data_IF_785916644926
#
_entry.id   IF_785916644926
#
_cell.length_a   1.000
_cell.length_b   1.000
_cell.length_c   1.000
_cell.angle_alpha   90.00
_cell.angle_beta   90.00
_cell.angle_gamma   90.00
#
_symmetry.space_group_name_H-M   'P 1'
#
loop_
_entity.id
_entity.type
_entity.pdbx_description
1 polymer ?
#
# COMPACT_ATOMS: atom_id res chain seq x y z
N UNK A 1 -15.52 -8.30 21.04
CA UNK A 1 -13.97 -8.11 20.47
C UNK A 1 -13.52 -8.20 21.57
N UNK A 2 -12.31 -9.07 22.01
CA UNK A 2 -11.40 -9.62 22.94
C UNK A 2 -10.24 -8.80 22.96
N UNK A 3 -9.92 -7.59 23.38
CA UNK A 3 -8.79 -6.56 23.54
C UNK A 3 -8.10 -7.17 24.99
N UNK A 4 -7.06 -8.47 24.32
CA UNK A 4 -6.50 -8.75 25.41
C UNK A 4 -5.15 -7.76 25.79
N UNK A 5 -4.94 -7.85 27.21
CA UNK A 5 -4.35 -6.76 27.67
C UNK A 5 -2.80 -7.35 28.87
N UNK A 6 -1.50 -6.77 28.47
CA UNK A 6 -0.21 -7.59 28.69
C UNK A 6 -0.08 -6.77 29.77
N UNK A 7 0.10 -6.60 31.11
CA UNK A 7 0.11 -5.86 32.16
C UNK A 7 2.18 -5.74 32.20
N UNK A 8 2.61 -4.36 31.86
CA UNK A 8 3.47 -4.17 32.15
C UNK A 8 3.89 -3.26 33.29
N UNK A 9 4.50 -3.36 34.33
CA UNK A 9 4.42 -2.43 35.64
C UNK A 9 2.55 -1.75 35.91
N UNK A 10 2.53 -0.59 35.95
CA UNK A 10 1.28 -0.04 36.01
C UNK A 10 0.47 0.37 34.85
N UNK A 11 1.27 0.14 33.49
CA UNK A 11 0.76 0.17 32.31
C UNK A 11 -0.19 -1.05 31.84
N UNK A 12 -1.42 -1.06 31.59
CA UNK A 12 -1.53 -2.07 30.18
C UNK A 12 -1.29 -1.72 29.07
N UNK A 13 -0.65 -2.76 28.29
CA UNK A 13 -0.32 -2.77 26.89
C UNK A 13 -0.70 -3.75 26.40
N UNK A 14 -2.37 -3.16 25.12
CA UNK A 14 -2.60 -4.06 24.59
C UNK A 14 -1.95 -5.52 24.06
N UNK A 15 -2.00 -6.62 23.83
CA UNK A 15 -1.71 -7.53 23.13
C UNK A 15 -1.81 -7.30 21.69
N UNK A 16 -0.17 -7.31 21.39
CA UNK A 16 -0.20 -6.52 19.72
C UNK A 16 -0.53 -7.74 19.22
N UNK A 17 -1.61 -8.46 18.48
CA UNK A 17 -2.16 -9.00 17.37
C UNK A 17 -2.06 -8.72 15.74
N UNK A 18 -1.14 -9.09 15.18
CA UNK A 18 -0.56 -8.47 14.05
C UNK A 18 -1.63 -8.32 13.01
N UNK A 19 -2.33 -9.30 13.06
CA UNK A 19 -3.67 -9.04 12.69
C UNK A 19 -4.72 -10.03 13.55
N UNK A 20 -5.83 -9.57 13.11
CA UNK A 20 -6.85 -10.26 13.51
C UNK A 20 -7.90 -11.14 12.69
N UNK A 21 -6.78 -11.66 11.66
CA UNK A 21 -7.57 -12.76 11.09
C UNK A 21 -6.45 -13.01 10.37
N UNK A 22 -6.07 -14.66 11.01
CA UNK A 22 -4.83 -15.76 10.51
C UNK A 22 -4.71 -15.62 9.01
N UNK A 23 -5.06 -15.18 7.62
CA UNK A 23 -5.33 -14.76 6.31
C UNK A 23 -4.99 -13.84 6.16
N UNK A 24 -4.34 -12.81 6.98
CA UNK A 24 -3.46 -12.11 6.53
C UNK A 24 -2.14 -11.36 6.91
N UNK A 25 -1.76 -13.04 7.35
CA UNK A 25 -0.20 -12.77 8.04
C UNK A 25 0.62 -13.35 6.83
N UNK A 26 -0.36 -13.37 5.38
CA UNK A 26 0.12 -13.43 3.82
C UNK A 26 1.26 -12.80 4.24
N UNK A 27 2.73 -12.67 3.59
CA UNK A 27 3.42 -11.59 2.77
C UNK A 27 2.72 -10.98 1.67
N UNK A 28 2.86 -9.55 1.94
CA UNK A 28 2.25 -8.35 0.96
C UNK A 28 3.32 -8.50 -0.34
N UNK A 29 2.80 -7.98 -1.83
CA UNK A 29 3.15 -8.34 -2.85
C UNK A 29 4.12 -7.04 -3.18
N UNK A 30 4.80 -6.66 -3.88
CA UNK A 30 5.59 -5.74 -4.35
C UNK A 30 4.80 -4.04 -4.27
N UNK A 31 4.15 -3.89 -4.36
CA UNK A 31 3.12 -2.64 -4.73
C UNK A 31 2.49 -2.80 -2.57
N UNK A 32 1.59 -3.61 -2.52
CA UNK A 32 1.58 -3.71 -0.81
C UNK A 32 2.88 -3.32 0.01
N UNK A 33 4.19 -3.69 -0.49
CA UNK A 33 5.60 -3.38 0.35
C UNK A 33 5.69 -1.89 0.37
N UNK A 34 5.00 -1.20 -0.89
CA UNK A 34 5.49 0.04 -1.00
C UNK A 34 4.46 1.01 -0.73
N UNK A 35 3.33 0.77 -0.45
CA UNK A 35 1.97 1.18 -0.14
C UNK A 35 2.53 1.30 1.42
N UNK A 36 3.03 0.13 1.93
CA UNK A 36 3.08 -0.25 3.85
C UNK A 36 4.20 1.02 3.67
N UNK A 37 5.16 0.71 2.88
CA UNK A 37 6.51 2.03 3.40
C UNK A 37 6.54 3.62 3.45
N UNK A 38 5.33 3.46 2.20
CA UNK A 38 4.87 5.33 2.43
C UNK A 38 3.95 5.14 3.27
N UNK A 39 2.69 4.54 3.69
CA UNK A 39 2.16 4.89 4.87
C UNK A 39 2.81 5.25 6.59
N UNK A 40 3.44 4.25 6.22
CA UNK A 40 4.36 4.13 7.73
C UNK A 40 5.08 5.81 7.86
N UNK A 41 5.55 6.22 6.76
CA UNK A 41 6.40 7.16 6.43
C UNK A 41 5.53 8.64 6.56
N UNK A 42 4.44 8.67 5.53
CA UNK A 42 3.57 9.83 5.75
C UNK A 42 2.61 10.04 6.91
N UNK A 43 2.32 9.07 7.38
CA UNK A 43 1.17 8.62 8.52
C UNK A 43 1.33 7.48 9.65
N UNK A 44 1.85 7.98 10.12
CA UNK A 44 2.60 7.57 11.74
C UNK A 44 1.72 7.14 12.50
N UNK A 45 0.57 8.12 12.70
CA UNK A 45 -0.62 7.90 13.51
C UNK A 45 -1.86 6.63 12.89
N UNK A 46 -2.29 6.68 12.08
CA UNK A 46 -2.73 6.14 11.18
C UNK A 46 -2.52 4.26 11.11
N UNK A 47 -0.96 4.33 10.38
CA UNK A 47 -0.05 3.29 10.57
C UNK A 47 -0.44 2.80 12.00
N UNK A 48 -0.10 3.64 13.05
CA UNK A 48 -0.50 3.02 14.34
C UNK A 48 -1.98 2.49 14.73
N UNK A 49 -2.82 3.33 14.86
CA UNK A 49 -4.12 3.06 14.75
C UNK A 49 -4.12 1.76 14.28
N UNK A 50 -4.48 1.68 13.05
CA UNK A 50 -4.22 -0.22 12.47
C UNK A 50 -3.63 -1.03 13.02
N UNK A 51 -2.59 -0.41 13.72
CA UNK A 51 -1.50 -1.91 13.91
C UNK A 51 -2.39 -2.31 15.50
N UNK A 52 -2.47 -1.26 16.10
CA UNK A 52 -2.82 -1.96 17.54
C UNK A 52 -4.61 -2.20 17.55
N UNK A 53 -5.61 -1.67 15.93
CA UNK A 53 -6.18 -2.49 16.29
C UNK A 53 -6.34 -4.05 15.57
N UNK A 54 -5.61 -4.51 15.10
CA UNK A 54 -5.12 -5.58 14.04
C UNK A 54 -6.04 -5.72 12.73
N UNK A 55 -6.01 -4.89 12.55
CA UNK A 55 -6.79 -4.42 10.85
C UNK A 55 -5.67 -3.67 10.25
N UNK A 56 -4.15 -3.36 10.43
CA UNK A 56 -3.02 -3.12 9.13
C UNK A 56 -3.04 -4.02 8.34
N UNK A 57 -2.81 -5.41 8.13
CA UNK A 57 -2.75 -6.34 7.57
C UNK A 57 -3.75 -6.70 6.52
N UNK A 58 -4.84 -6.32 7.12
CA UNK A 58 -6.02 -6.92 6.16
C UNK A 58 -6.55 -6.17 5.04
N UNK A 59 -6.25 -4.06 5.83
CA UNK A 59 -6.21 -3.24 5.15
C UNK A 59 -5.24 -2.83 4.04
N UNK A 60 -4.11 -3.58 3.98
CA UNK A 60 -2.99 -3.44 3.29
C UNK A 60 -3.25 -4.14 1.98
N UNK A 61 -3.62 -5.61 2.81
CA UNK A 61 -4.09 -6.67 1.04
C UNK A 61 -4.81 -5.85 0.71
N UNK A 62 -6.26 -5.06 1.10
CA UNK A 62 -7.23 -4.43 -0.06
C UNK A 62 -6.38 -3.68 -0.51
N UNK A 63 -5.88 -2.81 -0.11
CA UNK A 63 -5.26 -1.31 -1.22
C UNK A 63 -4.02 -2.59 -1.85
N UNK A 64 -3.68 -3.62 -1.65
CA UNK A 64 -2.74 -3.93 -2.90
C UNK A 64 -3.65 -4.95 -3.36
N UNK A 65 -4.61 -5.44 -3.24
CA UNK A 65 -5.68 -6.33 -4.64
C UNK A 65 -6.20 -4.92 -5.64
N UNK A 66 -6.52 -3.86 -4.50
CA UNK A 66 -6.95 -2.37 -5.60
C UNK A 66 -6.51 -1.87 -6.12
N UNK A 67 -4.71 -1.82 -5.64
CA UNK A 67 -3.54 -0.96 -6.49
C UNK A 67 -3.19 -2.12 -7.97
N UNK A 68 -3.09 -3.40 -7.75
CA UNK A 68 -2.81 -4.23 -8.57
C UNK A 68 -4.17 -4.70 -10.05
N UNK A 69 -5.13 -3.91 -9.30
CA UNK A 69 -6.45 -4.23 -10.79
C UNK A 69 -6.44 -2.38 -10.71
N UNK A 70 -5.81 -1.87 -10.39
CA UNK A 70 -6.11 -0.22 -11.12
C UNK A 70 -4.84 0.12 -12.10
N UNK A 71 -3.44 -0.44 -11.30
CA UNK A 71 -2.04 0.25 -12.30
C UNK A 71 -2.27 -0.10 -13.63
N UNK A 72 -2.39 -1.15 -14.44
CA UNK A 72 -3.04 -1.51 -15.39
C UNK A 72 -3.60 -0.55 -16.33
N UNK A 73 -4.98 -0.79 -15.77
CA UNK A 73 -5.46 0.83 -16.82
C UNK A 73 -4.77 1.82 -16.58
N UNK A 74 -4.49 2.36 -15.24
CA UNK A 74 -3.62 3.71 -15.52
C UNK A 74 -2.50 4.19 -16.02
N UNK A 75 -2.04 2.83 -16.35
CA UNK A 75 -0.85 2.47 -17.20
C UNK A 75 -1.03 2.87 -18.96
N UNK A 76 -1.97 1.69 -19.13
CA UNK A 76 -2.78 2.08 -20.25
C UNK A 76 -3.57 3.63 -21.01
N UNK A 77 -4.07 4.06 -20.03
CA UNK A 77 -4.96 5.77 -19.80
C UNK A 77 -3.59 6.79 -20.72
N UNK A 78 -2.60 6.20 -19.33
CA UNK A 78 -1.56 7.35 -19.66
C UNK A 78 -0.62 7.03 -20.72
N UNK A 79 -0.52 5.82 -21.33
CA UNK A 79 0.14 5.75 -22.47
C UNK A 79 -0.41 6.27 -23.74
N UNK A 80 -2.31 5.97 -23.78
CA UNK A 80 -2.70 6.52 -24.87
C UNK A 80 -3.34 8.29 -24.93
N UNK A 81 -2.72 8.88 -23.75
CA UNK A 81 -2.51 10.29 -24.09
C UNK A 81 -1.35 10.77 -24.01
N UNK A 82 0.31 9.86 -24.62
CA UNK A 82 1.51 10.58 -24.71
C UNK A 82 1.72 10.16 -26.24
N UNK A 83 2.41 10.69 -26.85
CA UNK A 83 2.67 10.63 -28.47
C UNK A 83 4.00 10.49 -27.97
N UNK A 84 4.42 9.25 -28.20
CA UNK A 84 5.40 8.35 -28.01
C UNK A 84 6.85 8.85 -29.08
N UNK A 85 8.08 8.15 -28.58
CA UNK A 85 8.84 8.84 -29.90
C UNK A 85 9.21 7.75 -30.92
N UNK A 86 9.26 7.99 -32.32
CA UNK A 86 10.01 7.02 -33.17
C UNK A 86 11.13 5.93 -32.70
N UNK A 87 11.48 7.09 -32.09
CA UNK A 87 13.59 6.13 -31.83
C UNK A 87 12.79 5.17 -30.67
N UNK A 88 13.29 3.77 -30.42
CA UNK A 88 13.18 2.71 -29.67
C UNK A 88 13.52 2.93 -28.53
N UNK A 89 15.02 3.42 -28.36
CA UNK A 89 15.41 3.82 -26.88
C UNK A 89 14.81 4.59 -26.45
N UNK A 90 14.65 5.55 -27.10
CA UNK A 90 13.79 6.79 -26.72
C UNK A 90 12.16 6.35 -26.04
N UNK A 91 11.50 5.54 -26.66
CA UNK A 91 10.26 5.18 -26.46
C UNK A 91 10.53 4.15 -25.50
N UNK A 92 11.38 3.13 -25.44
CA UNK A 92 11.25 2.55 -23.78
C UNK A 92 11.17 3.33 -22.62
N UNK A 93 12.41 4.38 -22.57
CA UNK A 93 12.87 5.12 -21.55
C UNK A 93 11.58 6.01 -21.34
N UNK A 94 10.86 6.12 -21.85
CA UNK A 94 9.39 6.71 -22.23
C UNK A 94 8.10 6.03 -21.09
N UNK A 95 8.57 4.60 -21.73
CA UNK A 95 7.44 3.78 -21.33
C UNK A 95 7.71 3.62 -19.68
N UNK A 96 8.49 3.46 -19.86
CA UNK A 96 9.28 3.45 -18.06
C UNK A 96 8.75 4.42 -17.07
N UNK A 97 9.17 5.77 -17.14
CA UNK A 97 8.85 6.87 -16.66
C UNK A 97 7.56 6.81 -16.54
N UNK A 98 6.44 6.48 -17.62
CA UNK A 98 4.81 6.41 -17.73
C UNK A 98 4.70 5.77 -16.47
N UNK A 99 5.66 4.05 -16.44
CA UNK A 99 4.84 3.07 -15.67
C UNK A 99 5.41 3.84 -14.42
N UNK A 100 6.20 4.33 -14.24
CA UNK A 100 6.74 4.77 -12.64
C UNK A 100 5.88 5.50 -12.18
N UNK A 101 5.80 6.75 -12.77
CA UNK A 101 4.44 7.56 -12.54
C UNK A 101 2.88 7.07 -12.71
N UNK A 102 2.83 6.25 -12.90
CA UNK A 102 1.28 5.66 -12.74
C UNK A 102 1.73 4.80 -11.04
N UNK A 103 2.49 4.09 -11.13
CA UNK A 103 2.71 3.09 -9.93
C UNK A 103 2.70 4.16 -8.46
N UNK A 104 3.34 5.11 -8.68
CA UNK A 104 3.71 6.66 -7.69
C UNK A 104 2.41 7.37 -7.78
N UNK A 105 1.48 7.31 -8.52
CA UNK A 105 0.24 7.96 -8.30
C UNK A 105 -0.50 6.97 -7.72
N UNK A 106 -0.85 5.58 -8.24
CA UNK A 106 -1.43 4.46 -7.21
C UNK A 106 -0.79 4.75 -6.07
N UNK A 107 0.07 4.30 -5.33
CA UNK A 107 0.87 4.27 -4.74
C UNK A 107 0.32 5.19 -3.22
N UNK A 108 0.20 6.74 -3.90
CA UNK A 108 -0.44 8.27 -2.94
C UNK A 108 -2.07 7.93 -2.84
N UNK A 109 -2.85 7.20 -3.62
CA UNK A 109 -4.06 7.26 -3.79
C UNK A 109 -4.16 6.22 -2.59
N UNK A 110 -3.73 5.16 -2.63
CA UNK A 110 -3.76 4.24 -1.56
C UNK A 110 -3.34 4.66 -0.68
N UNK A 111 -2.27 4.89 0.14
CA UNK A 111 -2.24 5.21 0.83
C UNK A 111 -2.88 6.56 1.77
N UNK A 112 -3.58 7.60 0.93
CA UNK A 112 -4.67 8.93 1.06
C UNK A 112 -6.07 7.71 1.41
N UNK A 113 -6.36 6.59 0.60
CA UNK A 113 -7.80 5.77 1.30
C UNK A 113 -7.45 4.78 2.68
N UNK A 114 -6.56 4.87 2.76
CA UNK A 114 -5.89 4.60 4.42
C UNK A 114 -5.75 5.53 5.28
N UNK A 115 -6.04 6.84 4.94
CA UNK A 115 -5.84 7.54 5.63
C UNK A 115 -7.16 8.21 6.23
#
# INVERSE_FOLDING_TARGET
>A
MKLNYTKQGRFLSPEIQISNDPRDDRPLGDLGKKIFKRLKLENKWNFTILLVEGELMGKMHQAEETANRRLPKLIEEMMSKEQLPEDLELREQRMQEIRTQAEEQIIREMVQSLS
#
